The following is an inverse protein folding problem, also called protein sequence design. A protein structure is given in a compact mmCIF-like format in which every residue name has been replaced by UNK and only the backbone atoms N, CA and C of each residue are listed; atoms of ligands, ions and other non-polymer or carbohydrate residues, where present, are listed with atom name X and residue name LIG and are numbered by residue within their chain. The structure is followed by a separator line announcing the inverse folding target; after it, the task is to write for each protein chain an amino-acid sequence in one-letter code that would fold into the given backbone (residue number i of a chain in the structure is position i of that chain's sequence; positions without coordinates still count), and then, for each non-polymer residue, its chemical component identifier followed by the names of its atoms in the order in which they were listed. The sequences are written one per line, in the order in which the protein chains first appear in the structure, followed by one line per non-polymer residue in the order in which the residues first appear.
data_IF_740657348163
#
_entry.id   IF_740657348163
#
_cell.length_a   1.000
_cell.length_b   1.000
_cell.length_c   1.000
_cell.angle_alpha   90.00
_cell.angle_beta   90.00
_cell.angle_gamma   90.00
#
_symmetry.space_group_name_H-M   'P 1'
#
loop_
_entity.id
_entity.type
_entity.pdbx_description
1 polymer ?
#
# COMPACT_ATOMS: atom_id res chain seq x y z
N UNK A 1 -1.99 -21.12 37.89
CA UNK A 1 -0.58 -21.09 36.41
C UNK A 1 -1.19 -21.00 34.99
N UNK A 2 -2.53 -21.80 34.67
CA UNK A 2 -2.79 -21.84 33.07
C UNK A 2 -3.63 -20.06 32.89
N UNK A 3 -4.39 -19.38 34.13
CA UNK A 3 -4.35 -17.78 33.45
C UNK A 3 -3.25 -17.03 32.48
N UNK A 4 -2.40 -17.17 32.97
CA UNK A 4 -0.99 -16.27 32.89
C UNK A 4 -0.50 -16.30 31.19
N UNK A 5 -0.56 -17.71 31.19
CA UNK A 5 -0.26 -17.87 29.46
C UNK A 5 -1.38 -17.31 28.51
N UNK A 6 -2.32 -17.45 28.48
CA UNK A 6 -3.80 -16.72 27.98
C UNK A 6 -3.44 -15.64 27.72
N UNK A 7 -3.14 -14.80 28.97
CA UNK A 7 -2.81 -13.43 28.61
C UNK A 7 -1.68 -12.72 27.85
N UNK A 8 -0.07 -13.24 27.87
CA UNK A 8 0.77 -13.48 27.40
C UNK A 8 0.50 -13.36 25.70
N UNK A 9 0.06 -14.76 25.45
CA UNK A 9 -0.47 -15.08 24.08
C UNK A 9 -1.71 -13.66 23.24
N UNK A 10 -2.48 -13.42 24.16
CA UNK A 10 -3.52 -11.92 23.50
C UNK A 10 -2.61 -11.06 23.20
N UNK A 11 -1.44 -10.66 24.60
CA UNK A 11 -0.59 -9.53 24.19
C UNK A 11 0.00 -9.97 22.81
N UNK A 12 0.64 -10.93 22.43
CA UNK A 12 1.81 -10.91 21.22
C UNK A 12 0.96 -11.08 20.17
N UNK A 13 -0.39 -11.78 19.98
CA UNK A 13 -1.64 -11.40 18.92
C UNK A 13 -1.96 -10.32 19.12
N UNK A 14 -2.58 -9.33 19.75
CA UNK A 14 -2.41 -7.89 19.48
C UNK A 14 -1.32 -7.39 19.14
N UNK A 15 -0.01 -7.41 19.71
CA UNK A 15 1.08 -6.54 19.49
C UNK A 15 1.82 -7.38 17.89
N UNK A 16 0.75 -8.76 17.04
CA UNK A 16 1.62 -8.73 15.96
C UNK A 16 0.57 -8.46 14.65
N UNK A 17 -1.01 -8.20 15.68
CA UNK A 17 -2.18 -7.07 14.64
C UNK A 17 -1.47 -6.09 14.24
N UNK A 18 -1.12 -5.60 15.44
CA UNK A 18 -0.48 -3.45 14.99
C UNK A 18 0.78 -4.19 14.10
N UNK A 19 1.74 -5.07 14.08
CA UNK A 19 3.07 -5.26 13.54
C UNK A 19 2.49 -4.84 11.84
N UNK A 20 1.30 -5.75 11.18
CA UNK A 20 0.80 -5.86 9.85
C UNK A 20 -0.31 -4.76 9.47
N UNK A 21 -0.24 -3.74 10.56
CA UNK A 21 -1.62 -2.42 9.85
C UNK A 21 -0.54 -1.57 9.63
N UNK A 22 -0.71 -1.18 8.59
CA UNK A 22 -0.26 -0.27 7.18
C UNK A 22 -1.46 0.76 7.07
N UNK A 23 -1.42 1.87 7.98
CA UNK A 23 -2.62 2.61 7.85
C UNK A 23 -2.51 3.69 6.01
N UNK A 24 -0.71 3.65 6.22
CA UNK A 24 -0.82 4.49 4.75
C UNK A 24 -0.85 3.36 3.55
N UNK A 25 -1.10 2.00 3.70
CA UNK A 25 -1.38 1.45 2.70
C UNK A 25 -2.66 1.37 2.27
N UNK A 26 -3.83 1.06 3.58
CA UNK A 26 -5.03 1.16 3.40
C UNK A 26 -5.37 2.78 2.99
N UNK A 27 -5.03 3.52 3.60
CA UNK A 27 -6.05 4.92 3.22
C UNK A 27 -5.64 4.85 1.43
N UNK A 28 -3.91 4.38 1.18
CA UNK A 28 -4.19 4.84 -0.36
C UNK A 28 -4.83 3.64 -1.11
N UNK A 29 -5.00 2.27 -0.61
CA UNK A 29 -6.02 1.50 -1.09
C UNK A 29 -7.67 1.58 -1.37
N UNK A 30 -8.02 2.41 -0.16
CA UNK A 30 -9.26 2.94 -0.02
C UNK A 30 -9.37 4.20 -1.22
N UNK A 31 -8.58 5.08 -1.35
CA UNK A 31 -8.48 6.25 -2.30
C UNK A 31 -8.53 5.85 -3.95
N UNK A 32 -7.66 4.38 -4.20
CA UNK A 32 -7.45 4.06 -5.32
C UNK A 32 -8.88 3.31 -5.69
N UNK A 33 -9.56 2.41 -4.75
CA UNK A 33 -10.67 1.59 -4.99
C UNK A 33 -11.77 2.74 -5.59
N UNK A 34 -11.82 4.01 -4.39
CA UNK A 34 -12.93 4.78 -5.24
C UNK A 34 -12.67 5.71 -6.71
N UNK A 35 -11.74 5.93 -6.96
CA UNK A 35 -11.03 6.45 -7.57
C UNK A 35 -11.44 5.85 -9.27
N UNK A 36 -11.42 4.29 -9.15
CA UNK A 36 -12.10 3.03 -10.35
C UNK A 36 -12.91 2.85 -10.24
N UNK A 37 -13.86 3.17 -8.47
CA UNK A 37 -15.51 2.69 -8.69
C UNK A 37 -15.75 4.34 -9.30
N UNK A 38 -15.80 5.20 -9.24
CA UNK A 38 -16.35 6.54 -9.36
C UNK A 38 -15.77 6.17 -11.61
N UNK A 39 -14.83 6.21 -12.18
CA UNK A 39 -14.57 5.83 -13.24
C UNK A 39 -15.28 4.71 -14.11
N UNK A 40 -15.58 3.98 -13.26
CA UNK A 40 -16.46 2.39 -14.04
C UNK A 40 -17.58 3.29 -14.33
N UNK A 41 -17.88 3.74 -13.12
CA UNK A 41 -20.00 4.21 -13.20
C UNK A 41 -19.93 5.21 -13.85
N UNK A 42 -19.16 6.29 -13.83
CA UNK A 42 -18.78 7.05 -15.51
C UNK A 42 -18.91 6.37 -16.51
N UNK A 43 -18.19 5.45 -16.81
CA UNK A 43 -17.78 4.91 -17.85
C UNK A 43 -18.99 4.14 -18.61
N UNK A 44 -19.47 3.48 -17.66
CA UNK A 44 -20.68 2.66 -17.92
C UNK A 44 -22.20 3.37 -19.07
N UNK A 45 -22.06 4.50 -18.40
CA UNK A 45 -22.60 5.48 -19.24
C UNK A 45 -21.80 6.46 -20.34
N UNK A 46 -20.79 6.78 -20.24
CA UNK A 46 -20.06 7.01 -20.91
C UNK A 46 -18.87 6.18 -21.80
N UNK A 47 -18.42 5.48 -22.33
CA UNK A 47 -17.65 4.62 -22.98
C UNK A 47 -16.62 5.58 -23.75
N UNK A 48 -17.24 6.23 -24.40
CA UNK A 48 -15.88 6.36 -25.26
C UNK A 48 -15.33 7.86 -24.66
N UNK A 49 -15.55 8.55 -23.36
CA UNK A 49 -14.91 9.39 -22.86
C UNK A 49 -14.41 8.22 -21.65
N UNK A 50 -14.68 7.51 -21.09
CA UNK A 50 -14.23 6.57 -20.56
C UNK A 50 -12.35 6.45 -21.08
N UNK A 51 -12.93 5.66 -22.14
CA UNK A 51 -11.49 5.17 -22.90
C UNK A 51 -10.45 6.75 -23.11
N UNK A 52 -11.02 7.80 -23.69
CA UNK A 52 -10.06 9.18 -23.33
C UNK A 52 -9.93 9.69 -22.09
N UNK A 53 -10.34 9.17 -20.83
CA UNK A 53 -10.03 9.07 -19.85
C UNK A 53 -8.95 8.10 -18.99
N UNK A 54 -8.73 7.16 -19.94
CA UNK A 54 -7.65 5.73 -19.85
C UNK A 54 -6.23 6.45 -19.27
N UNK A 55 -5.54 7.32 -19.69
CA UNK A 55 -4.05 7.97 -19.53
C UNK A 55 -4.71 8.86 -18.24
N UNK A 56 -5.20 9.73 -18.03
CA UNK A 56 -5.10 10.48 -16.42
C UNK A 56 -5.51 9.29 -15.51
N UNK A 57 -6.54 8.60 -15.81
CA UNK A 57 -6.54 7.63 -14.72
C UNK A 57 -5.23 6.80 -14.12
N UNK A 58 -5.00 6.39 -15.70
CA UNK A 58 -3.70 5.42 -15.35
C UNK A 58 -2.68 5.94 -14.47
N UNK A 59 -2.16 7.77 -15.07
CA UNK A 59 -1.18 8.70 -14.16
C UNK A 59 -1.55 8.43 -12.62
N UNK A 60 -3.23 8.88 -12.21
CA UNK A 60 -2.90 8.98 -11.18
C UNK A 60 -3.27 7.69 -10.73
N UNK A 61 -3.40 6.77 -10.52
CA UNK A 61 -3.29 5.58 -9.87
C UNK A 61 -1.58 5.44 -9.62
N UNK A 62 -0.33 5.11 -10.88
CA UNK A 62 0.90 5.19 -10.30
C UNK A 62 1.22 6.51 -9.68
N UNK A 63 1.07 7.88 -9.76
CA UNK A 63 1.32 8.71 -8.90
C UNK A 63 0.91 8.39 -7.18
N UNK A 64 -0.21 7.55 -7.23
CA UNK A 64 -0.63 7.37 -5.84
C UNK A 64 0.26 6.40 -5.34
N UNK A 65 1.12 5.34 -6.34
CA UNK A 65 1.78 4.39 -5.94
C UNK A 65 2.86 4.64 -5.29
N UNK A 66 3.67 5.73 -6.40
CA UNK A 66 5.19 6.40 -5.98
C UNK A 66 5.17 7.13 -4.76
N UNK A 67 3.47 7.87 -4.52
CA UNK A 67 3.63 9.04 -3.34
C UNK A 67 3.68 7.81 -2.18
N UNK A 68 2.76 7.01 -2.07
CA UNK A 68 2.55 5.85 -1.19
C UNK A 68 4.08 5.73 -0.37
N UNK A 69 5.07 5.59 -1.38
CA UNK A 69 6.78 5.28 -0.88
C UNK A 69 7.28 6.05 0.12
N UNK A 70 7.27 7.46 -0.11
CA UNK A 70 7.84 8.55 0.86
C UNK A 70 7.49 8.26 2.13
N UNK A 71 6.27 8.47 2.40
CA UNK A 71 4.95 8.57 3.01
C UNK A 71 4.77 7.19 4.30
N UNK A 72 5.08 5.74 3.46
CA UNK A 72 5.46 5.07 4.51
C UNK A 72 6.94 4.88 4.54
N UNK A 73 8.25 5.49 3.78
CA UNK A 73 9.75 5.59 4.45
C UNK A 73 9.18 6.33 6.07
N UNK A 74 8.82 7.72 5.58
CA UNK A 74 8.66 8.49 6.56
C UNK A 74 8.14 7.50 7.94
N UNK A 75 6.99 6.75 7.67
CA UNK A 75 6.21 6.07 8.68
C UNK A 75 6.94 4.96 9.53
N UNK A 76 7.84 3.80 8.82
CA UNK A 76 8.72 3.41 9.13
C UNK A 76 9.83 3.98 9.92
N UNK A 77 10.25 4.87 9.37
CA UNK A 77 11.47 5.71 10.24
C UNK A 77 11.06 6.19 11.66
N UNK A 78 9.80 6.97 11.52
CA UNK A 78 9.17 7.52 12.75
C UNK A 78 8.59 5.96 14.12
N UNK A 79 8.00 5.29 13.64
CA UNK A 79 7.99 3.90 13.91
C UNK A 79 9.48 3.58 14.87
N UNK A 80 10.51 3.71 14.13
CA UNK A 80 11.29 2.74 14.54
C UNK A 80 12.16 3.84 15.42
N UNK A 81 12.05 5.29 15.70
CA UNK A 81 12.49 6.46 16.36
C UNK A 81 11.96 6.11 17.24
N UNK A 82 10.51 5.84 17.62
CA UNK A 82 9.57 5.69 18.94
C UNK A 82 9.70 4.86 19.78
N UNK A 83 9.94 3.30 18.87
CA UNK A 83 10.46 2.28 19.42
C UNK A 83 12.02 2.34 20.44
N UNK A 84 12.58 3.07 19.52
CA UNK A 84 13.96 3.54 20.21
C UNK A 84 13.90 3.91 21.32
N UNK A 85 13.26 5.36 21.41
CA UNK A 85 12.88 6.17 22.42
C UNK A 85 12.31 5.06 24.06
N UNK A 86 11.82 4.20 23.11
CA UNK A 86 10.74 3.20 24.45
C UNK A 86 11.72 2.00 24.90
N UNK A 87 12.48 1.97 24.15
CA UNK A 87 13.89 0.93 24.74
C UNK A 87 14.57 1.31 25.58
N UNK A 88 15.01 2.98 25.16
CA UNK A 88 16.25 3.77 26.31
C UNK A 88 15.42 3.72 27.51
N UNK A 89 14.19 4.15 27.32
CA UNK A 89 13.50 4.31 28.91
C UNK A 89 12.90 2.86 29.56
N UNK A 90 13.05 2.19 29.07
CA UNK A 90 13.04 0.41 29.18
C UNK A 90 13.89 -0.53 28.89
N UNK A 91 14.92 -0.64 29.58
CA UNK A 91 16.35 -1.49 29.30
C UNK A 91 15.75 -2.76 29.53
N UNK A 92 15.00 -3.42 29.67
CA UNK A 92 14.40 -4.67 29.47
C UNK A 92 14.37 -5.44 28.10
N UNK A 93 14.60 -4.72 26.85
CA UNK A 93 14.03 -5.34 26.09
C UNK A 93 15.00 -5.34 24.60
N UNK A 94 15.95 -6.89 24.69
CA UNK A 94 16.83 -6.17 23.54
C UNK A 94 15.93 -7.08 22.30
N UNK A 95 14.67 -7.51 22.41
CA UNK A 95 13.81 -7.30 21.20
C UNK A 95 13.23 -5.62 21.36
N UNK A 96 13.27 -4.86 21.51
CA UNK A 96 12.89 -3.24 20.79
C UNK A 96 13.63 -2.89 19.93
N UNK A 97 14.91 -2.38 20.91
CA UNK A 97 15.94 -2.55 19.70
C UNK A 97 16.09 -3.23 17.90
N UNK A 98 15.98 -4.65 18.34
CA UNK A 98 15.82 -5.18 16.93
C UNK A 98 14.59 -4.68 16.50
N UNK A 99 13.48 -4.42 16.32
CA UNK A 99 12.47 -4.19 16.04
C UNK A 99 12.66 -2.33 15.21
N UNK A 100 12.93 -1.45 15.99
CA UNK A 100 13.46 -0.42 15.62
C UNK A 100 14.27 -0.72 14.70
N UNK A 101 15.92 -1.47 14.35
CA UNK A 101 16.33 -1.63 13.48
C UNK A 101 15.87 -2.10 12.00
N UNK A 102 14.67 -3.30 12.35
CA UNK A 102 14.02 -3.84 10.89
C UNK A 102 13.14 -2.69 10.79
N UNK A 103 12.60 -1.50 10.99
CA UNK A 103 11.80 -0.50 11.01
C UNK A 103 12.92 0.63 9.84
N UNK A 104 13.43 0.47 10.73
CA UNK A 104 14.94 1.50 9.49
C UNK A 104 14.80 0.79 8.80
N UNK A 105 15.18 -0.23 8.38
CA UNK A 105 15.60 -1.28 7.08
C UNK A 105 15.01 -0.89 6.29
N UNK A 106 13.14 -1.37 6.81
CA UNK A 106 12.00 -0.66 5.79
C UNK A 106 12.29 0.51 5.15
N UNK A 107 12.25 1.58 6.03
CA UNK A 107 12.09 2.51 5.40
C UNK A 107 13.43 3.03 4.19
N UNK A 108 14.39 2.30 4.74
CA UNK A 108 15.23 2.41 3.45
C UNK A 108 15.15 1.98 2.22
N UNK A 109 14.67 0.83 2.65
CA UNK A 109 13.73 -0.04 1.56
C UNK A 109 12.83 0.22 0.77
N UNK A 110 12.24 1.15 1.17
CA UNK A 110 11.10 1.76 0.28
C UNK A 110 11.49 3.05 -0.54
N UNK A 111 12.52 3.93 0.65
CA UNK A 111 13.46 4.72 -0.29
C UNK A 111 14.30 4.16 -1.75
N UNK A 112 14.96 3.33 -1.69
CA UNK A 112 15.59 2.73 -2.54
C UNK A 112 14.81 2.19 -3.85
N UNK A 113 13.54 2.11 -2.70
CA UNK A 113 12.86 1.11 -3.93
C UNK A 113 12.09 2.65 -5.09
N UNK A 114 12.10 3.57 -4.66
CA UNK A 114 11.51 4.98 -5.12
C UNK A 114 12.04 5.26 -6.23
N UNK A 115 13.29 5.40 -6.80
CA UNK A 115 13.92 5.53 -8.27
C UNK A 115 13.69 3.93 -9.02
N UNK A 116 13.48 3.46 -8.71
CA UNK A 116 13.53 2.22 -9.43
C UNK A 116 11.25 2.13 -9.82
N UNK A 117 10.30 2.43 -8.67
CA UNK A 117 9.06 3.14 -9.26
C UNK A 117 9.15 4.03 -10.07
N UNK A 118 10.05 4.90 -10.37
CA UNK A 118 10.14 6.31 -11.23
C UNK A 118 10.27 5.44 -12.77
N UNK A 119 11.71 4.79 -12.86
CA UNK A 119 11.76 4.42 -13.54
C UNK A 119 11.08 3.15 -14.34
N UNK A 120 10.05 2.54 -14.19
CA UNK A 120 9.53 1.71 -14.16
C UNK A 120 7.71 2.49 -14.43
N UNK A 121 7.66 3.84 -14.15
CA UNK A 121 6.58 4.29 -14.16
C UNK A 121 5.95 4.73 -15.83
N UNK A 122 6.61 5.02 -16.47
CA UNK A 122 6.35 5.13 -18.06
C UNK A 122 5.49 3.64 -18.37
N UNK A 123 6.25 2.42 -17.89
CA UNK A 123 6.06 1.06 -18.67
C UNK A 123 4.45 0.84 -18.18
N UNK A 124 4.21 1.15 -16.70
CA UNK A 124 3.34 1.12 -15.96
C UNK A 124 1.67 1.95 -16.42
N UNK A 125 2.28 2.83 -16.59
CA UNK A 125 1.21 4.18 -17.13
C UNK A 125 0.83 3.60 -18.62
N UNK A 126 1.70 3.45 -19.62
CA UNK A 126 1.54 2.70 -21.00
C UNK A 126 0.48 1.55 -20.82
N UNK A 127 0.92 0.51 -20.18
CA UNK A 127 0.26 -1.09 -20.10
C UNK A 127 -1.28 -0.45 -19.49
N UNK A 128 -1.32 0.02 -18.24
CA UNK A 128 -2.51 0.22 -17.85
C UNK A 128 -3.50 1.28 -18.60
N UNK A 129 -2.51 2.15 -19.30
CA UNK A 129 -3.76 2.94 -20.14
C UNK A 129 -4.58 2.30 -21.08
N UNK A 130 -3.34 1.26 -21.51
CA UNK A 130 -4.01 0.10 -23.15
C UNK A 130 -5.27 -0.52 -22.70
N UNK A 131 -4.77 -1.00 -20.74
CA UNK A 131 -5.76 -2.14 -20.61
C UNK A 131 -7.36 -1.16 -19.87
N UNK A 132 -7.17 -0.41 -19.84
CA UNK A 132 -8.14 0.48 -19.37
C UNK A 132 -9.28 0.73 -20.82
N UNK A 133 -8.48 1.62 -21.70
CA UNK A 133 -8.98 1.84 -22.94
C UNK A 133 -9.46 0.92 -23.61
N UNK A 134 -9.60 -0.38 -23.62
CA UNK A 134 -9.80 -1.84 -24.01
C UNK A 134 -11.34 -1.83 -23.30
N UNK A 135 -11.05 -1.63 -21.68
CA UNK A 135 -12.41 -2.04 -21.14
C UNK A 135 -12.61 -0.84 -20.14
N UNK A 136 -12.79 0.26 -20.43
CA UNK A 136 -13.02 1.24 -19.57
C UNK A 136 -14.26 0.82 -18.13
N UNK A 137 -15.13 0.08 -18.46
CA UNK A 137 -16.20 -0.26 -17.64
C UNK A 137 -16.24 -1.25 -16.42
N UNK A 138 -14.33 -1.76 -16.63
CA UNK A 138 -14.38 -2.80 -15.62
C UNK A 138 -13.41 -2.97 -15.52
N UNK A 139 -12.58 -1.41 -14.87
CA UNK A 139 -11.05 -2.08 -14.35
C UNK A 139 -10.95 -1.74 -13.18
N UNK A 140 -10.34 -2.28 -12.33
CA UNK A 140 -10.33 -2.80 -11.37
C UNK A 140 -8.34 -2.44 -10.99
N UNK A 141 -8.31 -1.27 -9.64
CA UNK A 141 -6.88 -1.09 -9.70
C UNK A 141 -5.72 -2.18 -10.01
N UNK A 142 -4.80 -1.97 -10.59
CA UNK A 142 -3.99 -2.91 -11.32
C UNK A 142 -2.86 -3.50 -9.69
N UNK A 143 -3.33 -4.57 -9.54
CA UNK A 143 -2.65 -5.44 -8.62
C UNK A 143 -1.38 -5.78 -9.23
N UNK A 144 -0.70 -5.56 -9.44
CA UNK A 144 0.54 -6.19 -10.45
C UNK A 144 1.17 -7.74 -9.53
N UNK A 145 1.10 -7.76 -8.94
CA UNK A 145 1.50 -9.33 -7.68
C UNK A 145 0.16 -10.55 -8.31
N UNK A 146 -1.24 -10.02 -8.75
CA UNK A 146 -2.03 -10.95 -9.25
C UNK A 146 -3.07 -10.16 -10.09
N UNK A 147 -2.41 -9.86 -11.38
CA UNK A 147 -3.43 -9.32 -12.43
C UNK A 147 -4.61 -10.07 -12.44
N UNK A 148 -5.83 -9.51 -11.60
CA UNK A 148 -6.90 -10.07 -11.30
C UNK A 148 -7.88 -9.44 -12.65
N UNK A 149 -8.07 -9.53 -13.58
CA UNK A 149 -9.31 -9.22 -13.79
C UNK A 149 -10.71 -9.87 -13.66
N UNK A 150 -11.42 -8.32 -13.05
CA UNK A 150 -12.71 -8.83 -12.53
C UNK A 150 -13.60 -9.99 -13.52
N UNK A 151 -13.67 -10.87 -12.95
CA UNK A 151 -14.40 -12.17 -13.32
C UNK A 151 -16.09 -11.57 -12.87
N UNK A 152 -16.25 -11.38 -14.02
CA UNK A 152 -18.15 -11.16 -13.93
C UNK A 152 -17.84 -13.11 -13.97
N UNK A 153 -18.14 -13.60 -12.41
CA UNK A 153 -18.92 -14.72 -12.67
C UNK A 153 -19.82 -14.85 -11.58
N UNK A 154 -21.03 -15.12 -12.57
CA UNK A 154 -22.42 -15.05 -12.16
C UNK A 154 -23.22 -14.31 -10.84
#
# INVERSE_FOLDING_TARGET
MHSMKIREDQNFYHKKRLMTFDPVKEAFETAREKIFTNFNRFSTSHKNLGRLLSLPIAIIDITLEIAASPVRSIQFAVAGVIILGGAVLSPKSGFEIKHSIRDFEKSLLEAARLPIKLIVAPLKIFYQTVVIAKNPQSVCFFNYKTPTFGSNGS
#
